data_IF_593438105942
#
_entry.id   IF_593438105942
#
_cell.length_a   1.000
_cell.length_b   1.000
_cell.length_c   1.000
_cell.angle_alpha   90.00
_cell.angle_beta   90.00
_cell.angle_gamma   90.00
#
_symmetry.space_group_name_H-M   'P 1'
#
loop_
_entity.id
_entity.type
_entity.pdbx_description
1 polymer ?
#
# COMPACT_ATOMS: atom_id res chain seq x y z
N UNK A 1 -23.49 -10.55 9.71
CA UNK A 1 -22.25 -11.32 9.03
C UNK A 1 -21.33 -9.94 8.57
N UNK A 2 -20.02 -10.72 9.20
CA UNK A 2 -19.07 -9.13 9.23
C UNK A 2 -18.42 -8.98 7.57
N UNK A 3 -18.52 -8.24 6.85
CA UNK A 3 -17.98 -7.59 5.59
C UNK A 3 -16.53 -8.06 5.66
N UNK A 4 -15.44 -7.95 5.97
CA UNK A 4 -14.31 -8.35 6.36
C UNK A 4 -13.55 -9.78 7.26
N UNK A 5 -14.39 -10.76 7.28
CA UNK A 5 -14.14 -11.89 8.63
C UNK A 5 -12.91 -12.15 8.22
N UNK A 6 -12.30 -12.18 6.83
CA UNK A 6 -11.30 -13.37 6.53
C UNK A 6 -9.76 -12.18 7.04
N UNK A 7 -10.37 -10.80 6.69
CA UNK A 7 -9.09 -10.37 7.28
C UNK A 7 -9.16 -9.91 8.72
N UNK A 8 -10.02 -9.45 9.25
CA UNK A 8 -10.23 -9.84 10.82
C UNK A 8 -9.63 -11.02 11.31
N UNK A 9 -9.41 -12.03 10.30
CA UNK A 9 -8.59 -12.91 11.36
C UNK A 9 -6.90 -12.94 11.15
N UNK A 10 -6.52 -12.16 10.02
CA UNK A 10 -5.46 -12.11 9.55
C UNK A 10 -4.73 -10.96 10.54
N UNK A 11 -5.54 -9.68 10.94
CA UNK A 11 -5.04 -8.99 11.55
C UNK A 11 -4.89 -9.40 13.36
N UNK A 12 -6.01 -10.53 13.72
CA UNK A 12 -5.98 -11.39 14.90
C UNK A 12 -4.96 -11.93 14.82
N UNK A 13 -4.28 -12.66 14.03
CA UNK A 13 -3.12 -13.56 14.02
C UNK A 13 -1.57 -13.16 13.85
N UNK A 14 -1.18 -11.95 12.39
CA UNK A 14 0.04 -11.42 12.35
C UNK A 14 0.05 -10.32 12.79
N UNK A 15 1.63 -9.99 12.86
CA UNK A 15 2.06 -8.34 13.20
C UNK A 15 1.02 -7.62 12.42
N UNK A 16 0.89 -6.51 12.63
CA UNK A 16 0.08 -5.69 11.87
C UNK A 16 0.08 -4.30 12.59
N UNK A 17 -0.26 -3.09 11.74
CA UNK A 17 -0.05 -1.40 12.80
C UNK A 17 -1.31 -1.21 12.39
N UNK A 18 -1.43 -0.28 14.25
CA UNK A 18 -2.95 0.33 14.62
C UNK A 18 -2.99 1.72 13.88
N UNK A 19 -1.40 2.33 14.06
CA UNK A 19 -0.88 3.83 13.35
C UNK A 19 -0.50 3.81 11.82
N UNK A 20 -1.05 3.39 11.23
CA UNK A 20 0.21 3.39 9.85
C UNK A 20 -0.70 4.10 8.92
N UNK A 21 -0.47 5.59 8.51
CA UNK A 21 -1.04 6.17 7.45
C UNK A 21 -0.56 6.77 6.13
N UNK A 22 -1.62 6.75 5.56
CA UNK A 22 -1.57 7.16 4.06
C UNK A 22 -0.46 8.53 3.99
N UNK A 23 0.69 8.77 3.60
CA UNK A 23 1.53 9.60 3.09
C UNK A 23 0.83 10.72 2.43
N UNK A 24 0.60 10.00 1.16
CA UNK A 24 -0.17 11.12 -0.19
C UNK A 24 -1.07 10.07 -0.70
N UNK A 25 -1.87 11.25 -1.65
CA UNK A 25 -3.07 10.43 -2.42
C UNK A 25 -3.38 11.19 -3.99
N UNK A 26 -3.62 10.83 -4.76
CA UNK A 26 -4.28 8.99 -4.92
C UNK A 26 -3.19 8.02 -5.16
N UNK A 27 -3.31 7.11 -5.73
CA UNK A 27 -2.62 5.93 -6.26
C UNK A 27 -1.44 6.08 -6.25
N UNK A 28 -1.09 6.80 -7.27
CA UNK A 28 0.12 7.38 -7.96
C UNK A 28 1.24 7.73 -6.77
N UNK A 29 0.96 8.58 -6.22
CA UNK A 29 1.20 9.54 -4.82
C UNK A 29 1.71 9.03 -3.75
N UNK A 30 0.38 7.72 -3.25
CA UNK A 30 1.00 6.74 -2.28
C UNK A 30 1.74 5.55 -2.64
N UNK A 31 1.84 5.62 -3.92
CA UNK A 31 2.63 4.41 -4.49
C UNK A 31 4.63 4.81 -4.67
N UNK A 32 4.41 6.56 -4.98
CA UNK A 32 5.69 7.08 -4.94
C UNK A 32 6.15 7.31 -3.58
N UNK A 33 5.17 7.27 -2.66
CA UNK A 33 5.58 7.11 -1.16
C UNK A 33 6.10 6.36 -0.35
N UNK A 34 5.56 5.17 -0.74
CA UNK A 34 5.68 3.60 -0.52
C UNK A 34 7.18 3.06 -0.78
N UNK A 35 7.03 3.62 -2.18
CA UNK A 35 8.77 2.65 -3.08
C UNK A 35 9.95 3.77 -3.28
N UNK A 36 9.55 4.99 -2.86
CA UNK A 36 11.31 5.97 -2.96
C UNK A 36 11.38 6.48 -1.42
N UNK A 37 10.35 6.11 -0.34
CA UNK A 37 10.38 6.63 0.86
C UNK A 37 10.31 7.88 1.04
N UNK A 38 9.55 8.85 0.32
CA UNK A 38 9.27 10.25 0.12
C UNK A 38 7.77 10.88 0.60
N UNK A 39 7.01 11.89 1.08
CA UNK A 39 6.36 12.57 1.28
C UNK A 39 6.35 13.55 0.25
N UNK A 40 6.99 13.81 -0.30
CA UNK A 40 7.27 15.25 -1.00
C UNK A 40 7.91 14.72 -2.46
N UNK A 41 7.12 14.12 -3.73
CA UNK A 41 7.95 14.26 -4.50
C UNK A 41 7.50 15.70 -5.84
N UNK A 42 8.94 15.68 -6.75
CA UNK A 42 8.16 16.66 -7.95
C UNK A 42 8.27 15.97 -9.13
N UNK A 43 6.80 16.36 -10.14
CA UNK A 43 6.89 15.50 -11.32
C UNK A 43 8.14 15.80 -12.19
N UNK A 44 9.35 16.45 -11.81
CA UNK A 44 10.73 16.44 -12.29
C UNK A 44 11.66 15.37 -11.57
N UNK A 45 11.28 15.27 -10.93
CA UNK A 45 11.97 13.91 -10.05
C UNK A 45 11.70 12.66 -10.77
N UNK A 46 11.24 12.51 -12.07
CA UNK A 46 11.11 11.05 -12.88
C UNK A 46 12.25 11.02 -13.46
N UNK A 47 13.55 10.41 -13.18
CA UNK A 47 14.72 9.84 -13.40
C UNK A 47 14.85 8.14 -13.17
N UNK A 48 15.70 8.38 -14.51
CA UNK A 48 16.05 6.83 -14.58
C UNK A 48 16.99 6.26 -13.18
N UNK A 49 17.70 7.17 -12.54
CA UNK A 49 18.55 7.36 -11.89
C UNK A 49 17.79 7.37 -10.15
N UNK A 50 17.03 7.78 -10.12
CA UNK A 50 15.91 7.34 -8.69
C UNK A 50 16.49 5.69 -7.89
N UNK A 51 16.84 6.47 -6.38
CA UNK A 51 16.93 5.25 -5.51
C UNK A 51 15.25 4.56 -5.09
N UNK A 52 15.12 3.38 -5.09
CA UNK A 52 13.83 3.09 -4.92
C UNK A 52 13.99 1.65 -4.12
N UNK A 53 12.70 1.13 -3.45
CA UNK A 53 12.76 -0.20 -3.06
C UNK A 53 12.80 -1.45 -4.18
N UNK A 54 12.31 -0.96 -5.42
CA UNK A 54 12.39 -1.68 -6.46
C UNK A 54 14.01 -2.08 -6.93
N UNK A 55 14.74 -1.26 -7.33
CA UNK A 55 16.40 -1.18 -7.71
C UNK A 55 16.95 -1.99 -6.48
N UNK A 56 16.76 -1.06 -4.99
CA UNK A 56 17.63 -1.94 -3.82
C UNK A 56 17.31 -3.27 -3.83
N UNK A 57 16.11 -3.96 -4.15
CA UNK A 57 16.12 -4.93 -4.04
C UNK A 57 16.86 -5.98 -5.24
N UNK A 58 16.90 -5.57 -6.42
CA UNK A 58 16.89 -5.77 -7.60
C UNK A 58 18.68 -5.87 -7.62
N UNK A 59 19.47 -5.24 -7.16
CA UNK A 59 20.82 -4.96 -6.63
C UNK A 59 21.15 -5.87 -5.78
N UNK A 60 20.61 -6.50 -4.47
CA UNK A 60 20.41 -7.25 -3.65
C UNK A 60 19.77 -8.64 -4.28
N UNK A 61 19.83 -9.17 -5.54
CA UNK A 61 19.58 -10.08 -6.29
C UNK A 61 17.79 -10.75 -6.06
N UNK A 62 16.90 -9.72 -6.21
CA UNK A 62 15.75 -10.00 -6.10
C UNK A 62 14.98 -9.76 -7.57
N UNK A 63 14.18 -10.93 -7.99
CA UNK A 63 13.96 -10.62 -9.20
C UNK A 63 12.23 -9.63 -9.02
N UNK A 64 12.29 -8.24 -9.68
CA UNK A 64 11.28 -7.21 -8.88
C UNK A 64 10.10 -7.43 -10.24
N UNK A 65 8.81 -7.39 -9.76
CA UNK A 65 7.48 -7.63 -10.19
C UNK A 65 6.91 -6.69 -10.18
N UNK A 66 5.91 -6.08 -11.14
CA UNK A 66 5.12 -4.66 -10.39
C UNK A 66 3.92 -5.32 -11.55
N UNK A 67 2.69 -5.75 -10.99
CA UNK A 67 1.60 -6.43 -11.35
C UNK A 67 0.29 -5.00 -11.64
N UNK A 68 -0.35 -4.74 -12.39
CA UNK A 68 -1.15 -4.17 -13.16
C UNK A 68 -2.57 -4.36 -13.45
N UNK A 69 -3.61 -4.30 -13.04
CA UNK A 69 -4.85 -4.75 -12.76
C UNK A 69 -5.19 -4.30 -14.49
N UNK A 70 -5.20 -2.83 -14.44
CA UNK A 70 -5.30 -1.51 -15.74
C UNK A 70 -4.58 -1.75 -17.05
N UNK A 71 -5.42 -1.57 -18.01
CA UNK A 71 -4.71 -1.37 -19.35
C UNK A 71 -3.31 -0.86 -19.63
N UNK A 72 -2.35 -1.21 -20.36
CA UNK A 72 -0.65 -0.48 -20.28
C UNK A 72 -1.33 1.21 -20.43
N UNK A 73 -2.26 0.95 -20.81
CA UNK A 73 -2.61 2.87 -21.79
C UNK A 73 -3.31 3.88 -20.62
N UNK A 74 -3.54 3.26 -19.77
CA UNK A 74 -4.13 4.17 -18.17
C UNK A 74 -3.22 4.88 -17.76
N UNK A 75 -3.45 6.43 -17.77
CA UNK A 75 -2.83 6.98 -17.19
C UNK A 75 -1.36 7.29 -17.10
N UNK A 76 -0.63 6.76 -18.50
CA UNK A 76 0.98 6.61 -18.39
C UNK A 76 1.53 6.21 -17.12
N UNK A 77 0.95 5.57 -16.83
CA UNK A 77 1.43 4.61 -15.31
C UNK A 77 2.27 3.60 -15.62
N UNK A 78 2.42 2.85 -17.00
CA UNK A 78 3.24 1.94 -17.54
C UNK A 78 4.24 2.34 -17.71
N UNK A 79 4.78 3.74 -18.76
CA UNK A 79 5.77 3.87 -18.89
C UNK A 79 6.82 5.31 -17.71
N UNK A 80 5.68 6.18 -16.54
CA UNK A 80 5.96 6.28 -15.85
C UNK A 80 6.58 5.48 -14.63
N UNK A 81 5.73 4.74 -14.24
CA UNK A 81 6.07 3.96 -13.21
C UNK A 81 8.11 2.75 -13.79
N UNK A 82 7.78 1.91 -14.45
CA UNK A 82 9.13 1.60 -15.42
C UNK A 82 10.11 2.64 -14.98
N UNK A 83 9.79 3.68 -15.53
CA UNK A 83 11.03 4.83 -15.46
C UNK A 83 11.77 5.29 -14.28
N UNK A 84 10.14 5.15 -13.13
CA UNK A 84 10.44 5.87 -11.61
C UNK A 84 10.97 4.89 -11.03
N UNK A 85 10.17 3.66 -10.67
CA UNK A 85 10.40 2.59 -10.12
C UNK A 85 11.43 1.88 -10.32
N UNK A 86 11.47 1.35 -11.47
CA UNK A 86 12.51 0.52 -12.23
C UNK A 86 12.87 -0.98 -11.39
N UNK A 87 11.40 -1.47 -11.70
CA UNK A 87 10.95 -2.74 -11.36
C UNK A 87 11.86 -3.42 -12.72
N UNK A 88 12.13 -5.01 -12.39
CA UNK A 88 12.37 -5.79 -13.57
C UNK A 88 11.24 -6.18 -14.58
N UNK A 89 10.37 -6.41 -13.90
CA UNK A 89 9.22 -7.22 -14.66
C UNK A 89 8.11 -5.90 -14.60
N UNK A 90 7.30 -5.70 -15.54
CA UNK A 90 6.34 -5.11 -15.49
C UNK A 90 5.24 -5.46 -16.41
N UNK A 91 3.84 -5.90 -15.66
CA UNK A 91 2.95 -6.86 -16.95
C UNK A 91 1.29 -5.59 -16.43
N UNK A 92 0.91 -5.42 -17.08
CA UNK A 92 -0.61 -5.02 -16.85
C UNK A 92 -1.38 -5.86 -17.89
N UNK A 93 -2.93 -5.09 -17.79
CA UNK A 93 -3.57 -6.28 -18.61
C UNK A 93 -3.34 -7.42 -19.80
N UNK A 94 -2.83 -6.22 -20.72
CA UNK A 94 -2.33 -7.33 -22.19
C UNK A 94 -1.19 -8.13 -21.79
N UNK A 95 -0.49 -7.78 -20.63
CA UNK A 95 0.42 -9.21 -20.53
C UNK A 95 -0.43 -10.10 -20.53
N UNK A 96 -1.08 -10.12 -19.01
CA UNK A 96 -2.15 -11.31 -18.83
C UNK A 96 -2.65 -11.65 -20.26
N UNK A 97 -3.19 -10.90 -20.61
CA UNK A 97 -4.12 -11.90 -21.88
C UNK A 97 -3.57 -12.52 -23.23
N UNK A 98 -2.34 -11.97 -22.92
CA UNK A 98 -1.07 -13.01 -23.69
C UNK A 98 -0.74 -14.29 -22.96
N UNK A 99 -0.80 -14.66 -21.30
CA UNK A 99 -0.90 -15.50 -20.62
C UNK A 99 -1.97 -16.61 -20.77
N UNK A 100 -3.14 -15.87 -21.53
CA UNK A 100 -4.40 -16.76 -21.61
C UNK A 100 -5.66 -16.24 -20.58
N UNK A 101 -5.48 -15.15 -19.53
CA UNK A 101 -6.85 -14.83 -19.19
C UNK A 101 -7.65 -13.73 -19.76
N UNK A 102 -9.06 -14.23 -19.52
CA UNK A 102 -10.03 -13.79 -20.13
C UNK A 102 -10.91 -12.95 -19.06
N UNK A 103 -12.08 -12.17 -19.32
CA UNK A 103 -12.90 -11.83 -18.60
C UNK A 103 -12.49 -10.82 -17.76
N UNK A 104 -11.80 -9.79 -18.20
CA UNK A 104 -11.40 -8.58 -17.94
C UNK A 104 -12.59 -7.35 -18.07
N UNK A 105 -12.88 -6.88 -16.63
CA UNK A 105 -13.77 -5.47 -16.76
C UNK A 105 -13.22 -4.07 -17.75
N UNK A 106 -14.26 -2.98 -17.24
CA UNK A 106 -13.93 -2.01 -17.88
C UNK A 106 -12.63 -1.22 -17.21
N UNK A 107 -12.39 -1.61 -15.90
CA UNK A 107 -11.52 -1.18 -15.32
C UNK A 107 -10.12 -2.54 -15.43
N UNK A 108 -10.30 -3.30 -15.63
CA UNK A 108 -9.04 -4.34 -15.51
C UNK A 108 -9.46 -5.45 -15.15
N UNK A 109 -8.87 -6.44 -15.24
CA UNK A 109 -8.42 -8.08 -14.42
C UNK A 109 -9.07 -7.72 -12.75
N UNK A 110 -10.11 -8.71 -12.64
CA UNK A 110 -10.13 -8.62 -11.09
C UNK A 110 -9.29 -9.06 -10.10
N UNK A 111 -9.29 -9.21 -8.37
CA UNK A 111 -8.56 -9.54 -8.06
C UNK A 111 -7.98 -11.02 -8.14
N UNK A 112 -9.01 -11.70 -8.37
CA UNK A 112 -8.95 -12.96 -8.38
C UNK A 112 -7.41 -13.75 -9.08
N UNK A 113 -7.81 -13.06 -10.32
CA UNK A 113 -6.74 -13.35 -11.38
C UNK A 113 -5.81 -12.54 -11.62
N UNK A 114 -5.45 -11.47 -10.76
CA UNK A 114 -4.25 -10.79 -10.38
C UNK A 114 -3.55 -11.51 -9.16
N UNK A 115 -4.34 -12.21 -8.23
CA UNK A 115 -3.74 -13.42 -7.01
C UNK A 115 -3.38 -14.62 -8.03
N UNK A 116 -3.91 -15.09 -8.94
CA UNK A 116 -3.49 -16.06 -9.59
C UNK A 116 -2.44 -16.31 -10.19
N UNK A 117 -1.95 -15.15 -10.69
CA UNK A 117 -1.03 -14.57 -11.51
C UNK A 117 0.57 -14.20 -10.59
N UNK A 118 0.00 -13.71 -9.29
CA UNK A 118 0.83 -13.86 -8.34
C UNK A 118 1.23 -15.34 -7.99
N UNK A 119 0.46 -16.12 -8.33
CA UNK A 119 0.55 -17.28 -7.49
C UNK A 119 1.66 -18.17 -8.39
N UNK A 120 0.97 -18.09 -9.38
CA UNK A 120 2.05 -17.89 -10.60
C UNK A 120 3.64 -18.05 -10.73
N UNK A 121 3.34 -16.75 -10.17
CA UNK A 121 4.80 -16.34 -11.01
C UNK A 121 5.62 -16.78 -9.38
N UNK A 122 5.17 -16.67 -7.85
CA UNK A 122 6.08 -17.39 -6.97
C UNK A 122 6.22 -18.65 -7.45
N UNK A 123 5.32 -19.50 -8.23
CA UNK A 123 6.26 -21.33 -8.66
C UNK A 123 7.16 -21.12 -9.56
N UNK A 124 6.63 -19.96 -10.48
CA UNK A 124 8.03 -20.02 -11.38
C UNK A 124 9.50 -19.82 -10.87
N UNK A 125 9.22 -19.28 -9.24
CA UNK A 125 10.82 -18.31 -9.02
C UNK A 125 10.44 -18.91 -7.44
N UNK A 126 10.03 -20.49 -6.90
CA UNK A 126 10.47 -21.26 -5.56
C UNK A 126 11.83 -21.35 -5.32
N UNK A 127 13.18 -21.36 -6.14
CA UNK A 127 14.31 -21.38 -5.74
C UNK A 127 14.91 -19.79 -6.15
N UNK A 128 14.38 -18.89 -6.48
CA UNK A 128 14.68 -17.36 -6.77
C UNK A 128 13.94 -16.53 -5.60
N UNK A 129 14.56 -15.36 -5.34
CA UNK A 129 14.64 -14.21 -4.20
C UNK A 129 13.67 -13.69 -5.56
N UNK A 130 12.47 -13.37 -4.72
CA UNK A 130 11.34 -12.55 -6.02
C UNK A 130 10.11 -11.62 -4.97
N UNK A 131 10.38 -10.24 -5.93
CA UNK A 131 9.53 -9.55 -4.75
C UNK A 131 8.50 -9.15 -5.72
N UNK A 132 7.42 -9.32 -5.31
CA UNK A 132 5.82 -8.85 -6.08
C UNK A 132 5.02 -7.91 -5.65
N UNK A 133 4.81 -6.81 -6.76
CA UNK A 133 3.63 -6.07 -5.70
C UNK A 133 2.72 -6.31 -6.69
N UNK A 134 1.27 -6.43 -6.52
CA UNK A 134 0.00 -6.86 -7.23
C UNK A 134 -0.67 -6.00 -6.66
N UNK A 135 -1.11 -4.64 -8.12
CA UNK A 135 -1.75 -3.55 -7.23
C UNK A 135 -3.51 -4.23 -8.19
N UNK A 136 -4.12 -4.35 -7.24
CA UNK A 136 -5.40 -4.24 -7.37
C UNK A 136 -6.37 -3.25 -8.06
N UNK A 137 -7.51 -3.41 -8.26
CA UNK A 137 -8.14 -2.28 -8.89
C UNK A 137 -9.73 -2.00 -8.66
N UNK A 138 -10.55 -3.57 -7.44
CA UNK A 138 -11.83 -3.23 -7.63
C UNK A 138 -12.37 -2.74 -6.94
N UNK A 139 -11.73 -2.09 -5.78
CA UNK A 139 -12.36 -1.06 -5.37
C UNK A 139 -12.45 0.72 -5.13
N UNK A 140 -11.93 0.46 -6.96
CA UNK A 140 -11.65 2.05 -7.25
C UNK A 140 -13.00 2.03 -8.04
N UNK A 141 -13.45 3.29 -7.81
CA UNK A 141 -15.15 4.75 -8.68
C UNK A 141 -14.58 4.66 -9.63
N UNK A 142 -16.04 4.53 -10.75
CA UNK A 142 -17.16 4.05 -9.90
C UNK A 142 -17.35 2.36 -9.98
N UNK A 143 -18.05 2.29 -8.78
CA UNK A 143 -18.50 0.69 -8.43
C UNK A 143 -19.51 0.44 -9.17
N UNK A 144 -19.63 -1.17 -9.53
CA UNK A 144 -19.27 -2.10 -9.11
C UNK A 144 -18.61 -3.38 -9.49
N UNK A 145 -16.93 -3.68 -9.45
CA UNK A 145 -16.42 -4.68 -10.36
C UNK A 145 -16.22 -5.80 -9.33
N UNK A 146 -17.22 -5.96 -8.77
CA UNK A 146 -17.36 -7.85 -8.22
C UNK A 146 -17.73 -8.53 -8.97
N UNK A 147 -16.99 -9.71 -9.32
CA UNK A 147 -17.07 -10.75 -9.87
C UNK A 147 -18.09 -11.86 -9.29
N UNK A 148 -18.58 -11.37 -8.60
CA UNK A 148 -20.24 -12.48 -7.83
C UNK A 148 -21.26 -12.40 -8.55
N UNK A 149 -22.17 -13.28 -8.55
CA UNK A 149 -23.27 -13.17 -8.84
C UNK A 149 -24.03 -12.67 -7.29
N UNK A 150 -25.28 -11.83 -7.87
CA UNK A 150 -25.77 -11.65 -6.87
C UNK A 150 -26.52 -12.51 -5.98
N UNK A 151 -26.46 -13.61 -6.23
CA UNK A 151 -27.08 -14.65 -4.94
C UNK A 151 -25.55 -15.05 -4.27
N UNK A 152 -24.02 -14.81 -4.64
CA UNK A 152 -23.31 -15.17 -3.64
C UNK A 152 -23.23 -14.17 -3.05
N UNK A 153 -23.71 -12.88 -2.54
CA UNK A 153 -23.49 -11.75 -1.59
C UNK A 153 -24.54 -11.78 -0.60
N UNK A 154 -23.90 -12.03 0.69
CA UNK A 154 -24.66 -12.18 2.26
C UNK A 154 -26.15 -10.96 1.75
N UNK A 155 -27.37 -11.26 2.08
CA UNK A 155 -28.31 -10.59 2.46
C UNK A 155 -28.02 -9.19 2.79
N UNK A 156 -27.27 -9.08 4.27
CA UNK A 156 -27.24 -7.72 5.14
C UNK A 156 -26.35 -7.26 3.93
N UNK A 157 -25.70 -7.42 2.96
CA UNK A 157 -24.47 -6.40 2.02
C UNK A 157 -25.73 -6.28 0.77
N UNK A 158 -26.26 -7.09 0.25
CA UNK A 158 -26.95 -6.86 -1.13
C UNK A 158 -28.18 -5.78 -0.16
N UNK A 159 -28.67 -6.16 0.63
CA UNK A 159 -30.24 -5.15 0.99
C UNK A 159 -29.18 -3.35 1.32
N UNK A 160 -28.13 -3.61 1.33
CA UNK A 160 -27.35 -2.28 1.32
C UNK A 160 -27.13 -1.27 0.18
N UNK A 161 -27.89 -0.91 -1.12
CA UNK A 161 -27.87 -0.64 -2.21
C UNK A 161 -27.49 0.68 -2.06
N UNK A 162 -27.13 1.11 -1.46
CA UNK A 162 -26.56 2.80 -1.09
C UNK A 162 -25.05 2.60 -0.82
N UNK A 163 -24.36 1.34 0.09
CA UNK A 163 -23.32 1.34 0.04
C UNK A 163 -22.73 0.32 -1.10
N UNK A 164 -22.19 0.31 -2.02
CA UNK A 164 -21.31 0.05 -3.23
C UNK A 164 -20.13 -0.31 -2.31
N UNK A 165 -19.76 0.10 -1.63
CA UNK A 165 -17.91 0.16 -1.34
C UNK A 165 -17.98 -0.96 -0.42
N UNK A 166 -19.17 -1.42 0.42
CA UNK A 166 -19.17 -3.06 1.27
C UNK A 166 -18.89 -3.91 0.26
N UNK A 167 -19.56 -3.85 -1.05
CA UNK A 167 -19.46 -4.54 -2.03
C UNK A 167 -18.54 -5.08 -2.55
N UNK A 168 -17.66 -4.02 -2.61
CA UNK A 168 -15.72 -4.39 -3.13
C UNK A 168 -15.04 -4.61 -1.66
N UNK A 169 -15.01 -4.20 -0.72
CA UNK A 169 -14.77 -4.98 0.37
C UNK A 169 -15.01 -6.42 1.05
N UNK A 170 -16.12 -6.63 0.62
CA UNK A 170 -16.48 -8.18 0.76
C UNK A 170 -15.74 -8.98 -0.50
N UNK A 171 -15.67 -8.27 -1.52
CA UNK A 171 -15.07 -9.12 -2.97
C UNK A 171 -13.59 -9.06 -2.59
N UNK A 172 -12.74 -8.10 -1.98
CA UNK A 172 -11.68 -8.23 -1.70
C UNK A 172 -11.31 -9.18 -0.47
N UNK A 173 -11.82 -9.45 0.69
CA UNK A 173 -12.15 -10.16 1.50
C UNK A 173 -12.28 -11.61 1.01
N UNK A 174 -13.15 -11.96 0.40
CA UNK A 174 -13.01 -13.60 -0.09
C UNK A 174 -12.00 -13.54 -1.78
N UNK A 175 -11.73 -12.71 -1.99
CA UNK A 175 -10.67 -13.12 -3.30
C UNK A 175 -9.62 -13.10 -2.72
N UNK A 176 -8.97 -12.46 -0.96
CA UNK A 176 -8.12 -12.56 -0.57
C UNK A 176 -8.09 -13.89 0.30
N UNK A 177 -9.44 -14.58 0.82
CA UNK A 177 -9.07 -15.72 1.47
C UNK A 177 -8.90 -17.08 0.51
N UNK A 178 -9.13 -16.72 -0.72
CA UNK A 178 -8.73 -18.07 -2.08
C UNK A 178 -7.63 -17.94 -1.86
N UNK A 179 -7.07 -16.89 -2.25
CA UNK A 179 -5.39 -16.63 -2.29
C UNK A 179 -4.57 -17.30 -1.24
N UNK A 180 -4.90 -17.42 0.16
CA UNK A 180 -4.09 -17.98 0.73
C UNK A 180 -4.50 -19.55 0.74
N UNK A 181 -5.74 -19.90 0.73
CA UNK A 181 -5.80 -21.03 0.48
C UNK A 181 -5.21 -21.52 -0.35
N UNK A 182 -4.96 -21.14 -1.67
CA UNK A 182 -4.73 -21.72 -3.03
C UNK A 182 -2.43 -21.55 -2.54
N UNK A 183 -2.31 -20.84 -1.95
CA UNK A 183 -0.81 -20.33 -1.40
C UNK A 183 -0.29 -21.55 -0.38
N UNK A 184 -1.23 -22.23 0.53
CA UNK A 184 -1.27 -23.04 1.18
C UNK A 184 -1.54 -24.80 -0.11
N UNK A 185 -2.21 -24.74 -0.18
CA UNK A 185 -2.64 -25.85 -1.36
C UNK A 185 -1.23 -25.88 -2.17
N UNK A 186 -0.61 -25.12 -2.32
CA UNK A 186 0.51 -25.33 -3.32
C UNK A 186 2.05 -24.67 -2.64
N UNK A 187 2.16 -25.07 -1.42
CA UNK A 187 3.28 -24.96 -0.61
C UNK A 187 3.77 -23.77 -0.73
N UNK A 188 3.34 -22.59 -0.71
CA UNK A 188 3.87 -21.31 -1.44
C UNK A 188 4.11 -20.46 0.10
N UNK A 189 3.07 -20.79 1.02
CA UNK A 189 3.76 -20.13 2.62
C UNK A 189 4.34 -21.18 3.17
N UNK A 190 5.81 -20.77 2.89
CA UNK A 190 6.96 -21.60 3.77
C UNK A 190 7.55 -20.21 4.68
N UNK A 191 8.58 -20.54 5.15
CA UNK A 191 9.57 -20.21 6.35
C UNK A 191 10.59 -18.50 5.59
N UNK A 192 10.35 -18.36 4.15
CA UNK A 192 11.05 -17.52 3.05
C UNK A 192 9.88 -16.71 2.67
N UNK A 193 8.62 -16.70 3.32
CA UNK A 193 7.15 -16.16 1.81
C UNK A 193 7.42 -15.02 3.40
N UNK A 194 7.08 -14.07 2.50
CA UNK A 194 6.28 -12.79 3.57
C UNK A 194 5.11 -12.14 2.50
N UNK A 195 4.17 -12.09 3.08
CA UNK A 195 2.99 -11.51 2.19
C UNK A 195 2.74 -10.18 3.10
N UNK A 196 2.26 -9.10 2.31
CA UNK A 196 2.22 -7.79 3.22
C UNK A 196 1.41 -7.62 2.25
N UNK A 197 0.57 -7.00 3.34
CA UNK A 197 -1.21 -6.74 3.01
C UNK A 197 -1.13 -5.27 3.46
N UNK A 198 -1.61 -3.77 2.42
CA UNK A 198 -1.61 -2.94 2.57
C UNK A 198 -2.26 -2.13 1.72
N UNK A 199 -2.62 -1.12 1.78
CA UNK A 199 -3.26 -0.07 1.05
C UNK A 199 -2.44 1.43 -0.12
N UNK A 200 -2.88 1.82 -1.14
CA UNK A 200 -1.91 2.90 -2.01
C UNK A 200 -2.82 4.25 -1.37
N UNK A 201 -3.89 4.46 -0.48
CA UNK A 201 -4.16 5.26 -0.02
C UNK A 201 -5.82 5.18 0.61
N UNK A 202 -6.23 6.19 1.48
CA UNK A 202 -7.34 5.72 2.43
C UNK A 202 -8.59 5.91 1.58
N UNK A 203 -9.78 6.55 1.10
CA UNK A 203 -10.90 6.65 0.54
C UNK A 203 -10.47 8.11 0.49
N UNK A 204 -11.18 8.83 -0.52
CA UNK A 204 -11.61 9.91 -0.89
C UNK A 204 -12.76 9.83 0.02
N UNK A 205 -13.00 11.37 1.15
CA UNK A 205 -14.13 11.93 1.68
C UNK A 205 -15.25 11.15 0.32
N UNK A 206 -16.32 10.64 0.15
CA UNK A 206 -17.37 11.00 -0.31
C UNK A 206 -18.44 11.98 0.27
N UNK A 207 -19.15 12.54 -1.02
CA UNK A 207 -19.99 13.92 -0.35
C UNK A 207 -21.11 13.51 -0.30
N UNK A 208 -21.49 12.39 -1.28
CA UNK A 208 -22.81 11.21 -0.94
C UNK A 208 -22.97 10.65 -0.10
N UNK A 209 -23.41 10.20 0.65
CA UNK A 209 -23.90 9.35 2.03
C UNK A 209 -23.28 7.64 1.82
N UNK A 210 -22.63 7.32 1.07
CA UNK A 210 -22.09 5.97 0.64
C UNK A 210 -20.93 5.68 1.47
N UNK A 211 -20.58 6.25 2.05
CA UNK A 211 -19.37 6.18 3.23
C UNK A 211 -20.19 6.25 4.51
N UNK A 212 -20.98 7.38 4.88
CA UNK A 212 -20.98 7.89 6.13
C UNK A 212 -20.80 7.10 6.99
N UNK A 213 -21.53 5.79 7.05
CA UNK A 213 -21.82 4.80 8.07
C UNK A 213 -20.17 3.89 8.26
N UNK A 214 -18.72 4.31 7.68
CA UNK A 214 -18.24 3.21 7.61
C UNK A 214 -16.51 4.38 8.19
N UNK A 215 -16.96 5.70 8.04
CA UNK A 215 -16.21 6.44 8.45
C UNK A 215 -16.52 7.89 9.13
N UNK A 216 -16.12 7.32 10.67
CA UNK A 216 -15.75 7.95 11.94
C UNK A 216 -14.90 7.90 12.72
N UNK A 217 -14.63 8.84 13.16
CA UNK A 217 -13.21 9.21 14.23
C UNK A 217 -12.09 9.20 12.66
N UNK A 218 -10.70 8.73 12.41
CA UNK A 218 -9.54 9.23 11.50
C UNK A 218 -9.92 8.93 10.34
N UNK A 219 -10.94 8.48 10.16
CA UNK A 219 -11.49 7.72 8.58
C UNK A 219 -12.12 9.02 7.62
N UNK A 220 -12.39 10.14 8.66
CA UNK A 220 -12.95 11.11 7.68
C UNK A 220 -11.31 12.24 7.52
N UNK A 221 -10.45 11.76 8.33
CA UNK A 221 -9.09 12.73 7.93
C UNK A 221 -8.96 12.67 6.40
N UNK A 222 -8.56 13.74 5.95
CA UNK A 222 -7.95 13.64 4.69
C UNK A 222 -7.01 12.71 4.15
N UNK A 223 -6.42 12.80 5.24
CA UNK A 223 -5.38 11.43 5.17
C UNK A 223 -5.37 10.31 6.09
N UNK A 224 -5.29 9.97 6.26
CA UNK A 224 -6.21 8.32 7.55
C UNK A 224 -5.03 7.31 7.36
N UNK A 225 -5.57 6.72 8.42
CA UNK A 225 -4.86 5.25 8.53
C UNK A 225 -5.29 4.12 7.32
N UNK A 226 -4.13 3.28 7.10
CA UNK A 226 -4.78 2.62 5.94
C UNK A 226 -3.71 0.92 6.67
N UNK A 227 -4.21 0.00 6.53
CA UNK A 227 -4.04 -1.47 6.61
C UNK A 227 -2.69 -1.62 6.22
N UNK A 228 -2.20 -2.01 6.95
CA UNK A 228 -0.58 -3.14 7.14
C UNK A 228 -0.31 -4.36 7.90
N UNK A 229 -0.44 -5.06 7.11
CA UNK A 229 -0.50 -6.81 7.81
C UNK A 229 0.44 -7.57 7.40
N UNK A 230 1.36 -8.10 8.09
CA UNK A 230 2.70 -8.82 7.23
C UNK A 230 2.32 -10.14 7.81
N UNK A 231 2.01 -10.76 7.08
CA UNK A 231 1.72 -12.76 7.13
C UNK A 231 3.31 -13.33 6.54
N UNK A 232 3.62 -13.93 7.56
CA UNK A 232 4.62 -15.15 7.03
C UNK A 232 4.12 -16.08 8.35
N UNK A 233 5.03 -17.50 7.75
CA UNK A 233 5.45 -18.36 9.06
C UNK A 233 6.42 -18.34 9.98
N UNK A 234 7.39 -17.40 8.99
CA UNK A 234 8.31 -16.97 10.02
C UNK A 234 8.73 -15.25 10.85
N UNK A 235 7.95 -15.29 12.29
CA UNK A 235 7.47 -14.17 12.95
C UNK A 235 8.47 -13.54 13.30
N UNK A 236 10.12 -14.10 13.40
CA UNK A 236 10.73 -14.00 14.43
C UNK A 236 11.56 -12.18 14.01
N UNK A 237 11.68 -11.67 12.54
CA UNK A 237 11.65 -10.42 11.94
C UNK A 237 11.34 -9.17 12.96
N UNK A 238 9.82 -10.28 13.50
CA UNK A 238 8.83 -9.25 14.09
C UNK A 238 8.87 -9.12 15.70
N UNK A 239 9.73 -9.47 16.48
CA UNK A 239 9.84 -10.05 17.85
C UNK A 239 9.75 -8.54 18.68
N UNK A 240 10.31 -7.39 18.09
CA UNK A 240 10.17 -6.00 18.81
C UNK A 240 9.41 -5.02 18.13
N UNK A 241 8.49 -5.93 16.95
CA UNK A 241 7.37 -5.03 16.09
C UNK A 241 6.15 -4.69 17.07
N UNK A 242 6.04 -3.50 17.49
CA UNK A 242 5.06 -2.81 18.45
C UNK A 242 3.79 -2.33 17.61
N UNK A 243 2.50 -2.81 17.49
CA UNK A 243 1.52 -2.51 16.52
C UNK A 243 0.67 -1.05 16.69
N UNK A 244 1.45 -0.65 18.08
CA UNK A 244 1.24 0.96 18.32
C UNK A 244 2.36 2.17 17.65
N UNK A 245 2.93 1.56 17.21
CA UNK A 245 4.21 2.30 16.90
C UNK A 245 3.13 3.52 15.24
N UNK A 246 3.37 4.48 15.65
CA UNK A 246 2.76 5.53 14.60
C UNK A 246 4.02 5.42 13.43
N UNK A 247 3.41 5.27 12.34
CA UNK A 247 4.04 5.24 10.60
C UNK A 247 3.48 5.76 9.93
N UNK A 248 3.97 6.23 8.85
CA UNK A 248 3.21 6.06 7.59
C UNK A 248 3.34 5.43 6.38
N UNK A 249 3.03 5.56 4.92
CA UNK A 249 3.83 5.06 4.00
C UNK A 249 5.44 5.15 3.56
N UNK A 250 5.64 6.10 3.68
CA UNK A 250 7.35 6.65 3.71
C UNK A 250 8.25 4.96 4.15
N UNK A 251 7.24 4.93 5.73
CA UNK A 251 8.52 3.75 6.05
C UNK A 251 8.28 2.49 6.23
N UNK A 252 7.55 2.33 4.96
CA UNK A 252 7.47 0.83 4.17
C UNK A 252 8.67 0.39 3.39
N UNK A 253 9.28 0.87 3.08
CA UNK A 253 10.07 0.70 1.81
C UNK A 253 11.67 0.34 2.77
N UNK A 254 12.03 1.22 3.89
CA UNK A 254 12.98 0.81 5.07
C UNK A 254 12.64 -0.38 5.90
N UNK A 255 11.55 -0.25 6.30
CA UNK A 255 10.86 -1.40 7.08
C UNK A 255 11.15 -3.09 6.63
N UNK A 256 10.99 -2.94 5.40
CA UNK A 256 11.04 -4.21 4.46
C UNK A 256 12.74 -4.41 3.89
N UNK A 257 13.03 -3.61 3.97
CA UNK A 257 14.81 -3.73 3.77
C UNK A 257 14.96 -4.21 5.18
N UNK A 258 15.12 -3.51 6.30
CA UNK A 258 15.34 -3.86 7.62
C UNK A 258 14.81 -5.24 7.64
N UNK A 259 13.84 -5.54 7.54
CA UNK A 259 13.28 -7.45 7.45
C UNK A 259 13.88 -8.28 6.74
N UNK A 260 14.58 -7.70 5.60
CA UNK A 260 15.57 -8.61 5.03
C UNK A 260 16.81 -8.63 5.55
N UNK A 261 17.14 -7.84 6.28
CA UNK A 261 18.62 -7.42 6.71
C UNK A 261 19.71 -6.71 5.53
N UNK A 262 19.12 -5.80 4.84
CA UNK A 262 19.65 -5.05 3.79
C UNK A 262 19.42 -3.81 4.37
N UNK A 263 20.53 -2.91 4.21
CA UNK A 263 20.67 -1.88 4.91
C UNK A 263 19.58 -0.67 3.93
N UNK A 264 19.00 0.39 4.69
CA UNK A 264 17.94 1.18 4.06
C UNK A 264 18.67 2.65 3.10
N UNK A 265 18.78 2.58 2.15
CA UNK A 265 19.69 3.66 1.56
C UNK A 265 19.41 5.04 2.20
N UNK A 266 20.20 5.46 2.24
CA UNK A 266 20.31 7.51 2.78
C UNK A 266 19.11 8.28 2.15
N UNK A 267 18.88 8.26 0.85
CA UNK A 267 17.83 9.01 0.30
C UNK A 267 16.64 8.50 0.65
N UNK A 268 16.29 7.69 1.22
CA UNK A 268 14.97 6.94 2.15
C UNK A 268 14.69 8.19 3.33
N UNK A 269 13.69 8.69 3.04
CA UNK A 269 13.37 9.94 4.46
C UNK A 269 12.76 8.81 5.37
N UNK A 270 12.04 7.16 5.54
CA UNK A 270 11.01 7.24 6.18
C UNK A 270 12.21 6.17 6.78
N UNK A 271 11.67 5.43 7.99
CA UNK A 271 12.24 4.62 9.17
C UNK A 271 11.83 2.85 9.37
N UNK A 272 12.63 2.21 9.78
CA UNK A 272 12.51 0.88 9.99
C UNK A 272 11.49 0.93 11.26
N UNK A 273 10.40 0.63 11.37
CA UNK A 273 9.59 0.34 12.07
C UNK A 273 9.10 -0.95 13.52
N UNK A 274 10.03 -1.67 12.97
CA UNK A 274 10.53 -3.14 13.55
C UNK A 274 11.00 -2.94 15.17
N UNK A 275 11.85 -1.62 15.31
CA UNK A 275 12.59 -1.29 16.36
C UNK A 275 12.30 0.08 17.01
N UNK A 276 11.16 1.11 16.48
CA UNK A 276 11.01 2.03 16.72
C UNK A 276 10.11 2.17 18.24
N UNK A 277 10.96 2.38 19.22
CA UNK A 277 10.51 3.05 20.28
C UNK A 277 8.49 3.71 20.17
N UNK A 278 7.90 3.62 20.74
CA UNK A 278 6.33 4.27 20.82
C UNK A 278 6.79 5.66 20.94
N UNK A 279 7.83 6.27 22.05
CA UNK A 279 7.72 7.72 22.41
C UNK A 279 8.59 8.37 21.17
N UNK A 280 8.88 7.66 19.95
CA UNK A 280 9.91 8.30 18.74
C UNK A 280 9.16 8.02 17.61
N UNK A 281 7.93 7.28 17.80
CA UNK A 281 7.22 6.77 16.69
C UNK A 281 6.55 7.60 15.90
N UNK A 282 6.57 8.32 15.00
CA UNK A 282 5.58 9.13 14.36
C UNK A 282 4.95 8.71 12.69
N UNK A 283 3.69 9.37 12.22
CA UNK A 283 3.40 9.21 11.35
C UNK A 283 3.72 10.41 10.54
N UNK A 284 3.40 10.73 8.99
CA UNK A 284 3.61 11.90 8.59
C UNK A 284 2.89 11.77 6.81
N UNK A 285 2.10 12.73 6.52
CA UNK A 285 1.51 12.98 5.42
C UNK A 285 1.93 14.49 4.64
N UNK A 286 2.04 14.54 3.59
CA UNK A 286 2.09 15.47 2.30
C UNK A 286 0.96 16.11 1.52
N UNK A 287 0.00 16.24 1.67
CA UNK A 287 -1.00 16.75 0.58
C UNK A 287 -1.41 17.96 0.20
N UNK A 288 -1.05 18.19 -1.31
CA UNK A 288 -1.17 19.41 -1.66
C UNK A 288 -0.11 20.04 -1.15
N UNK A 289 -0.16 21.30 -0.32
CA UNK A 289 0.64 21.57 0.44
C UNK A 289 0.91 21.85 1.85
N UNK A 290 -0.32 20.30 2.29
CA UNK A 290 -0.39 20.90 4.00
C UNK A 290 0.59 19.37 4.22
N UNK A 291 1.31 19.81 5.23
CA UNK A 291 1.99 18.53 6.44
C UNK A 291 0.98 18.30 7.08
N UNK A 292 0.88 16.71 7.98
CA UNK A 292 0.21 16.14 8.44
C UNK A 292 1.01 15.33 9.22
N UNK A 293 0.82 15.59 10.52
CA UNK A 293 1.42 14.63 11.46
C UNK A 293 1.28 13.68 12.57
N UNK A 294 1.52 13.24 13.16
CA UNK A 294 0.89 11.91 14.18
C UNK A 294 1.89 11.31 14.95
N UNK A 295 1.62 11.48 16.22
CA UNK A 295 2.55 10.47 17.15
C UNK A 295 1.89 10.51 18.40
N UNK A 296 2.10 9.73 19.31
CA UNK A 296 1.48 9.26 20.78
C UNK A 296 1.28 11.09 21.65
N UNK A 297 1.91 12.15 20.96
CA UNK A 297 1.93 13.38 21.86
C UNK A 297 0.96 14.57 21.45
N UNK A 298 1.11 14.30 20.03
CA UNK A 298 0.67 15.18 18.93
C UNK A 298 0.08 14.70 18.01
N UNK A 299 -0.91 15.75 17.21
CA UNK A 299 -1.57 15.92 16.03
C UNK A 299 -1.27 16.77 15.14
N UNK A 300 -0.68 17.33 14.14
CA UNK A 300 -0.53 18.62 13.56
C UNK A 300 -0.78 18.84 12.66
N UNK A 301 -1.29 19.47 11.77
CA UNK A 301 -1.72 20.18 10.41
C UNK A 301 -1.67 21.60 9.90
N UNK A 302 -0.73 21.81 9.49
CA UNK A 302 0.01 22.56 9.03
C UNK A 302 0.11 23.07 7.42
N UNK A 303 0.41 24.01 7.37
CA UNK A 303 0.82 24.55 5.72
C UNK A 303 1.52 24.98 5.34
N UNK A 304 2.70 24.60 4.49
CA UNK A 304 4.10 24.57 4.04
C UNK A 304 4.20 26.11 3.48
N UNK A 305 3.57 26.77 3.04
CA UNK A 305 3.68 28.24 2.16
C UNK A 305 2.47 29.38 3.10
N UNK A 306 1.96 29.35 3.02
CA UNK A 306 0.56 30.04 3.22
C UNK A 306 0.35 30.12 4.94
N UNK A 307 0.91 29.52 5.66
CA UNK A 307 0.67 29.78 7.24
C UNK A 307 0.72 31.06 7.74
N UNK A 308 -0.35 31.97 7.93
CA UNK A 308 -0.59 33.02 8.47
C UNK A 308 -0.78 32.66 10.24
N UNK A 309 0.47 33.00 11.11
CA UNK A 309 0.77 32.54 12.21
C UNK A 309 1.10 31.26 12.93
N UNK A 310 2.08 30.74 11.85
CA UNK A 310 2.42 29.61 12.37
C UNK A 310 3.63 29.65 13.98
N UNK A 311 2.76 28.70 14.84
CA UNK A 311 3.98 27.88 16.06
C UNK A 311 5.24 27.41 15.70
N UNK A 312 5.93 27.81 17.54
CA UNK A 312 7.14 26.84 16.79
C UNK A 312 7.89 25.85 16.52
N UNK A 313 6.87 25.02 16.83
CA UNK A 313 6.47 23.24 16.38
C UNK A 313 5.83 23.01 14.84
N UNK A 314 4.94 24.06 14.59
CA UNK A 314 4.74 23.68 13.34
C UNK A 314 6.10 24.48 12.26
N UNK A 315 6.54 25.71 12.33
CA UNK A 315 7.89 25.80 12.00
C UNK A 315 8.96 24.46 11.80
N UNK A 316 9.27 24.24 13.19
CA UNK A 316 10.20 23.00 13.18
C UNK A 316 9.89 22.10 12.47
N UNK A 317 8.43 21.71 12.19
CA UNK A 317 7.91 20.56 11.42
C UNK A 317 8.39 20.45 9.62
N UNK A 318 7.73 21.95 9.68
CA UNK A 318 8.07 22.25 7.70
C UNK A 318 9.62 22.69 7.97
N UNK A 319 10.69 22.73 8.18
CA UNK A 319 11.93 23.08 8.12
C UNK A 319 12.19 21.43 8.12
N UNK A 320 11.98 20.58 9.20
CA UNK A 320 12.28 19.10 8.93
C UNK A 320 12.38 18.24 7.68
N UNK A 321 10.58 18.73 7.86
CA UNK A 321 10.15 18.23 6.13
C UNK A 321 11.35 18.65 4.82
N UNK A 322 11.37 19.98 4.75
CA UNK A 322 12.02 20.58 3.61
C UNK A 322 13.55 20.13 3.46
N UNK A 323 13.97 19.90 5.13
CA UNK A 323 14.98 19.02 5.08
C UNK A 323 15.23 17.67 4.63
N UNK A 324 14.13 16.56 4.95
CA UNK A 324 14.19 15.23 4.09
C UNK A 324 13.90 15.29 2.72
N UNK A 325 13.35 16.51 2.25
CA UNK A 325 13.13 16.82 0.86
C UNK A 325 14.26 17.07 -0.04
N UNK A 326 14.79 17.94 0.64
CA UNK A 326 16.63 18.10 -0.33
C UNK A 326 17.42 17.57 0.13
N UNK A 327 17.68 16.10 1.19
CA UNK A 327 18.60 15.44 1.27
C UNK A 327 18.75 13.98 -0.05
N UNK A 328 17.73 14.51 -0.53
CA UNK A 328 17.56 13.15 -1.59
C UNK A 328 18.20 13.39 -2.99
N UNK A 329 18.40 14.96 -2.91
CA UNK A 329 19.45 15.49 -3.97
C UNK A 329 20.06 15.80 -3.60
N UNK A 330 20.93 15.52 -2.41
CA UNK A 330 22.42 15.48 -2.37
C UNK A 330 23.34 13.84 -2.49
#
# INVERSE_FOLDING_TARGET
METTQFLDGLLAKYPHSDHYYTSNKPTTQGLNSMFLSQSIYSEEQSFENNVTLFKTLGRNGYNTVFLEATSQYYNDEFRAYKKRFGMNSYRAKEDLERQGYVGSSGWGFHNDVMYEETIRLLEQNRNNKIFIVTKTIDSHQPYPYCGFSKDNIPVTIQDQNKNLYLKAIYWENITLQKFFHDLEKRNLMDDKTLIVFTSDHNPHPSQNDNYKRLGEGDLRLSLAPIPLIFVSTNLQPFDNFNSKTFASQIDFAPTLLGILGIPSPPEFSGKNIINTPEERSYAIGFLGETIYYWSNEQQIKTDMYSGKNQDAQEKALIHWVQDLYVRYFQ
#
